data_IF_010494771602
#
_entry.id   IF_010494771602
#
_cell.length_a   1.000
_cell.length_b   1.000
_cell.length_c   1.000
_cell.angle_alpha   90.00
_cell.angle_beta   90.00
_cell.angle_gamma   90.00
#
_symmetry.space_group_name_H-M   'P 1'
#
loop_
_entity.id
_entity.type
_entity.pdbx_description
1 polymer ?
#
# COMPACT_ATOMS: atom_id res chain seq x y z
N UNK A 1 -23.83 11.94 10.92
CA UNK A 1 -23.79 11.22 9.94
C UNK A 1 -22.92 11.49 8.85
N UNK A 2 -21.84 11.40 8.15
CA UNK A 2 -20.70 11.90 7.68
C UNK A 2 -20.35 11.46 6.51
N UNK A 3 -20.59 12.00 5.69
CA UNK A 3 -20.69 12.04 4.22
C UNK A 3 -18.77 11.39 3.94
N UNK A 4 -18.39 10.09 3.88
CA UNK A 4 -17.56 10.23 3.06
C UNK A 4 -18.01 10.24 1.54
N UNK A 5 -16.98 10.63 1.18
CA UNK A 5 -17.34 11.42 -0.83
C UNK A 5 -17.02 10.02 -1.29
N UNK A 6 -18.07 8.89 -1.84
CA UNK A 6 -18.25 8.09 -2.63
C UNK A 6 -17.48 8.23 -4.04
N UNK A 7 -17.50 8.66 -4.39
CA UNK A 7 -16.84 9.79 -5.91
C UNK A 7 -15.09 9.02 -5.94
N UNK A 8 -14.76 9.48 -5.40
CA UNK A 8 -13.05 9.88 -5.28
C UNK A 8 -12.63 9.42 -3.21
N UNK A 9 -11.57 8.49 -3.21
CA UNK A 9 -11.38 8.01 -2.40
C UNK A 9 -9.47 8.86 -1.84
N UNK A 10 -9.25 9.18 -2.95
CA UNK A 10 -7.72 9.83 -3.25
C UNK A 10 -8.34 11.81 -3.59
N UNK A 11 -7.40 12.21 -1.74
CA UNK A 11 -8.08 13.44 -1.71
C UNK A 11 -6.45 14.10 -2.54
N UNK A 12 -5.54 13.69 -2.71
CA UNK A 12 -4.54 14.70 -3.65
C UNK A 12 -3.63 13.31 -3.97
N UNK A 13 -2.24 13.31 -4.97
CA UNK A 13 -1.43 12.71 -5.42
C UNK A 13 -0.37 13.25 -5.62
N UNK A 14 0.62 13.13 -5.34
CA UNK A 14 2.18 13.87 -5.33
C UNK A 14 3.37 12.86 -6.21
N UNK A 15 3.44 13.17 -7.55
CA UNK A 15 4.11 12.34 -8.10
C UNK A 15 5.64 13.02 -8.23
N UNK A 16 6.66 12.25 -7.74
CA UNK A 16 8.33 12.73 -7.80
C UNK A 16 9.06 11.74 -8.11
N UNK A 17 9.92 12.05 -9.48
CA UNK A 17 10.38 10.80 -10.03
C UNK A 17 11.70 11.15 -9.59
N UNK A 18 12.75 9.90 -9.13
CA UNK A 18 13.74 9.62 -8.63
C UNK A 18 14.68 8.72 -9.63
N UNK A 19 15.29 8.75 -10.76
CA UNK A 19 15.78 8.14 -11.92
C UNK A 19 14.91 6.95 -12.12
N UNK A 20 15.16 5.81 -12.13
CA UNK A 20 14.36 4.47 -12.73
C UNK A 20 13.10 4.16 -12.14
N UNK A 21 12.94 5.09 -10.55
CA UNK A 21 11.74 4.65 -10.02
C UNK A 21 10.99 5.95 -9.53
N UNK A 22 10.11 6.07 -9.61
CA UNK A 22 8.74 6.88 -9.08
C UNK A 22 8.55 6.98 -7.63
N UNK A 23 7.82 7.96 -7.51
CA UNK A 23 7.49 7.92 -6.01
C UNK A 23 6.21 8.52 -5.99
N UNK A 24 5.34 7.89 -5.58
CA UNK A 24 3.35 8.42 -5.86
C UNK A 24 3.10 8.32 -4.35
N UNK A 25 3.06 9.60 -4.00
CA UNK A 25 2.77 10.06 -2.00
C UNK A 25 0.93 10.45 -2.59
N UNK A 26 0.18 9.17 -2.56
CA UNK A 26 -1.49 9.25 -1.93
C UNK A 26 -2.02 10.01 -0.93
N UNK A 27 -2.56 11.57 -1.20
CA UNK A 27 -3.68 11.58 0.36
C UNK A 27 -4.96 10.82 0.11
N UNK A 28 -5.31 9.98 1.06
CA UNK A 28 -6.39 9.62 1.13
C UNK A 28 -7.62 10.56 1.55
N UNK A 29 -8.94 10.32 1.00
CA UNK A 29 -10.16 11.11 1.07
C UNK A 29 -10.57 10.71 2.73
N UNK A 30 -9.93 10.48 3.77
CA UNK A 30 -11.27 9.71 4.40
C UNK A 30 -9.82 10.00 6.14
N UNK A 31 -10.63 9.42 7.02
CA UNK A 31 -10.24 10.20 8.60
C UNK A 31 -9.28 8.94 8.98
N UNK A 32 -8.00 8.96 8.28
CA UNK A 32 -6.66 8.35 8.62
C UNK A 32 -7.07 6.51 8.47
N UNK A 33 -5.81 6.10 9.28
CA UNK A 33 -6.20 4.49 9.05
C UNK A 33 -4.65 4.73 10.29
N UNK A 34 -5.70 3.10 11.43
CA UNK A 34 -4.17 2.83 12.22
C UNK A 34 -3.48 1.69 11.88
N UNK A 35 -2.46 1.59 12.97
CA UNK A 35 -1.64 0.15 13.07
C UNK A 35 -2.68 -0.91 12.69
N UNK A 36 -3.98 -1.51 13.20
CA UNK A 36 -4.44 -3.21 12.62
C UNK A 36 -4.77 -3.12 11.41
N UNK A 37 -5.35 -1.59 10.60
CA UNK A 37 -5.78 -1.29 9.51
C UNK A 37 -4.45 -1.74 8.29
N UNK A 38 -3.72 -0.68 8.83
CA UNK A 38 -2.13 -0.94 7.97
C UNK A 38 -2.04 -2.81 7.73
N UNK A 39 -2.06 -3.59 8.56
CA UNK A 39 -1.71 -4.67 8.97
C UNK A 39 -2.67 -5.32 7.84
N UNK A 40 -4.11 -5.29 7.90
CA UNK A 40 -4.80 -5.83 7.21
C UNK A 40 -4.88 -5.63 6.00
N UNK A 41 -4.58 -4.09 5.82
CA UNK A 41 -4.57 -3.31 4.02
C UNK A 41 -3.25 -4.69 3.53
N UNK A 42 -2.46 -4.57 4.56
CA UNK A 42 -0.97 -5.33 3.95
C UNK A 42 -1.21 -6.76 3.22
N UNK A 43 -1.40 -7.38 4.35
CA UNK A 43 -2.22 -8.60 4.15
C UNK A 43 -2.94 -9.25 3.29
N UNK A 44 -4.13 -7.94 2.61
CA UNK A 44 -4.91 -8.21 1.50
C UNK A 44 -4.12 -7.74 0.37
N UNK A 45 -3.44 -6.68 0.19
CA UNK A 45 -2.57 -6.53 -1.00
C UNK A 45 -1.58 -7.78 -1.50
N UNK A 46 -0.77 -7.82 -0.27
CA UNK A 46 -0.08 -9.08 -0.88
C UNK A 46 -0.90 -10.05 -1.28
N UNK A 47 -1.76 -10.97 -0.77
CA UNK A 47 -2.80 -11.80 -1.54
C UNK A 47 -3.27 -11.21 -2.82
N UNK A 48 -3.90 -10.36 -2.96
CA UNK A 48 -4.48 -9.94 -3.96
C UNK A 48 -3.75 -9.97 -5.18
N UNK A 49 -2.53 -8.91 -4.78
CA UNK A 49 -1.37 -8.62 -6.09
C UNK A 49 -0.12 -8.53 -5.88
N UNK A 50 0.37 -8.38 -4.97
CA UNK A 50 1.83 -8.60 -4.60
C UNK A 50 2.46 -9.91 -4.82
N UNK A 51 3.19 -10.59 -5.77
CA UNK A 51 3.81 -11.55 -5.90
C UNK A 51 5.34 -11.85 -5.98
N UNK A 52 5.72 -12.61 -5.33
CA UNK A 52 7.00 -12.97 -5.53
C UNK A 52 7.76 -11.68 -4.04
N UNK A 53 7.09 -11.43 -3.10
CA UNK A 53 7.70 -10.68 -1.38
C UNK A 53 9.00 -10.73 -1.65
N UNK A 54 10.11 -9.83 -2.26
CA UNK A 54 11.33 -9.34 -1.91
C UNK A 54 11.76 -8.76 -1.00
N UNK A 55 10.41 -8.00 -0.08
CA UNK A 55 11.26 -7.21 0.90
C UNK A 55 10.14 -6.78 2.10
N UNK A 56 10.03 -6.81 3.11
CA UNK A 56 9.26 -6.39 4.16
C UNK A 56 9.81 -5.60 5.09
N UNK A 57 9.54 -4.21 5.37
CA UNK A 57 10.22 -3.24 6.68
C UNK A 57 9.04 -2.66 7.56
N UNK A 58 9.86 -3.10 8.43
CA UNK A 58 8.83 -1.81 9.06
C UNK A 58 9.84 -0.62 9.93
N UNK A 59 9.65 0.44 10.65
CA UNK A 59 10.10 1.35 11.49
C UNK A 59 9.23 2.01 12.28
N UNK A 60 9.78 2.34 13.52
CA UNK A 60 9.32 2.87 14.85
C UNK A 60 8.33 3.99 14.56
N UNK A 61 9.07 4.96 13.62
CA UNK A 61 8.73 6.44 13.47
C UNK A 61 9.21 6.27 11.97
N UNK A 62 8.29 7.97 11.18
CA UNK A 62 8.20 7.82 9.22
C UNK A 62 9.52 8.28 9.46
N UNK A 63 10.64 7.93 8.33
CA UNK A 63 11.95 8.67 8.73
C UNK A 63 13.14 7.88 8.91
N UNK A 64 12.33 6.94 10.11
CA UNK A 64 13.17 6.23 11.04
C UNK A 64 14.41 5.30 10.30
N UNK A 65 15.01 4.34 11.10
CA UNK A 65 15.55 3.83 10.80
C UNK A 65 14.83 2.26 10.05
N UNK A 66 14.48 1.59 9.36
CA UNK A 66 14.14 0.49 8.62
C UNK A 66 14.56 -0.65 9.29
N UNK A 67 13.81 -1.78 9.61
CA UNK A 67 14.12 -3.11 10.13
C UNK A 67 13.44 -3.79 9.17
N UNK A 68 14.34 -4.70 8.43
CA UNK A 68 14.04 -5.89 7.96
C UNK A 68 13.28 -7.11 8.50
N UNK A 69 11.99 -7.10 8.13
CA UNK A 69 11.50 -8.37 8.22
C UNK A 69 11.38 -9.65 7.90
N UNK A 70 11.90 -9.60 6.17
CA UNK A 70 11.56 -10.64 5.00
C UNK A 70 11.55 -11.84 5.75
N UNK A 71 12.27 -12.17 6.67
CA UNK A 71 13.23 -13.26 6.77
C UNK A 71 11.49 -14.11 7.98
N UNK A 72 11.23 -13.17 8.76
CA UNK A 72 10.20 -13.28 9.49
C UNK A 72 8.91 -13.87 8.51
N UNK A 73 8.38 -12.94 7.45
CA UNK A 73 7.44 -12.94 6.90
C UNK A 73 7.50 -14.07 6.02
N UNK A 74 8.88 -14.18 5.34
CA UNK A 74 9.00 -15.64 4.74
C UNK A 74 8.49 -17.68 5.53
N UNK A 75 8.77 -17.35 6.81
CA UNK A 75 8.60 -18.02 7.63
C UNK A 75 6.99 -18.45 7.99
N UNK A 76 6.23 -17.09 7.99
CA UNK A 76 5.15 -16.90 8.19
C UNK A 76 3.43 -17.22 7.40
N UNK A 77 4.49 -16.57 6.16
CA UNK A 77 3.42 -16.81 5.19
C UNK A 77 2.18 -16.20 4.93
N UNK A 78 1.90 -14.61 5.98
CA UNK A 78 1.33 -13.62 6.06
C UNK A 78 2.09 -12.58 6.87
N UNK A 79 1.16 -11.42 6.51
CA UNK A 79 1.79 -10.10 7.20
C UNK A 79 1.03 -10.10 8.59
N UNK A 80 -0.25 -10.85 8.65
CA UNK A 80 -0.78 -10.54 10.08
C UNK A 80 -0.31 -11.90 10.60
N UNK A 81 0.77 -13.03 10.61
CA UNK A 81 1.30 -13.98 10.95
C UNK A 81 2.37 -13.51 11.69
N UNK A 82 2.69 -12.50 11.60
CA UNK A 82 4.30 -11.81 11.80
C UNK A 82 4.21 -11.40 13.46
N UNK A 83 4.95 -11.83 14.26
CA UNK A 83 4.85 -11.66 15.78
C UNK A 83 5.73 -10.04 15.81
N UNK A 84 6.59 -10.30 14.70
CA UNK A 84 7.26 -8.30 14.90
C UNK A 84 6.25 -7.59 14.78
N UNK A 85 5.35 -7.71 14.27
CA UNK A 85 3.87 -6.94 13.83
C UNK A 85 2.86 -6.76 14.89
N UNK A 86 3.02 -7.75 16.03
CA UNK A 86 2.21 -7.20 17.32
C UNK A 86 2.17 -5.86 18.23
N UNK A 87 3.23 -5.59 17.72
CA UNK A 87 3.45 -4.07 18.60
C UNK A 87 3.41 -2.93 17.44
N UNK A 88 2.65 -2.39 18.17
CA UNK A 88 2.32 -0.96 17.12
C UNK A 88 3.41 -0.12 16.60
N UNK A 89 3.79 0.23 15.33
CA UNK A 89 5.34 0.97 14.58
C UNK A 89 4.70 1.97 13.68
N UNK A 90 5.29 2.69 12.99
CA UNK A 90 5.00 4.17 12.79
C UNK A 90 5.17 3.77 11.27
N UNK A 91 5.88 2.89 10.57
CA UNK A 91 5.42 2.56 9.01
C UNK A 91 5.57 0.92 9.11
N UNK A 92 4.83 0.57 7.83
CA UNK A 92 4.85 -0.57 7.14
C UNK A 92 5.29 -0.98 5.68
N UNK A 93 5.96 -1.47 5.42
CA UNK A 93 6.62 -1.69 4.00
C UNK A 93 6.61 -2.74 3.46
N UNK A 94 5.79 -3.12 2.04
CA UNK A 94 6.32 -5.14 1.25
C UNK A 94 6.55 -4.55 0.03
N UNK A 95 7.75 -4.65 -0.45
CA UNK A 95 7.77 -4.40 -2.12
C UNK A 95 7.86 -6.36 -2.66
N UNK A 96 7.29 -5.96 -4.03
CA UNK A 96 7.35 -7.21 -4.69
C UNK A 96 7.18 -7.36 -5.79
N UNK A 97 6.49 -7.69 -7.06
CA UNK A 97 5.95 -7.67 -8.39
C UNK A 97 4.56 -7.77 -8.06
N UNK A 98 4.01 -6.88 -8.89
CA UNK A 98 2.21 -6.12 -8.51
C UNK A 98 1.87 -7.23 -9.78
N UNK A 99 1.13 -8.20 -9.97
CA UNK A 99 0.41 -8.64 -10.95
C UNK A 99 -0.05 -7.89 -11.83
N UNK A 100 -0.96 -6.89 -11.24
CA UNK A 100 -2.20 -6.05 -12.34
C UNK A 100 -0.99 -5.18 -12.94
N UNK A 101 -0.12 -4.70 -12.37
CA UNK A 101 0.60 -3.71 -13.10
C UNK A 101 1.84 -4.14 -13.58
N UNK A 102 1.78 -4.90 -13.48
CA UNK A 102 3.02 -6.06 -13.91
C UNK A 102 4.39 -5.55 -13.78
N UNK A 103 4.60 -5.16 -12.88
CA UNK A 103 5.81 -4.14 -12.91
C UNK A 103 6.07 -4.56 -11.19
N UNK A 104 7.22 -3.95 -10.77
CA UNK A 104 7.93 -4.13 -9.27
C UNK A 104 7.20 -3.00 -8.79
N UNK A 105 6.99 -3.31 -7.23
CA UNK A 105 6.48 -1.98 -6.50
C UNK A 105 6.74 -2.17 -5.43
N UNK A 106 6.38 -1.10 -4.61
CA UNK A 106 7.13 -1.01 -3.21
C UNK A 106 6.03 0.17 -2.57
N UNK A 107 4.80 -0.87 -1.65
CA UNK A 107 3.83 -0.20 -0.89
C UNK A 107 4.37 0.35 0.65
N UNK A 108 4.12 1.23 0.95
CA UNK A 108 4.15 1.95 2.11
C UNK A 108 3.16 3.02 3.17
N UNK A 109 2.84 2.28 4.28
CA UNK A 109 1.87 2.70 4.93
C UNK A 109 2.42 3.45 5.78
N UNK A 110 1.65 4.40 6.81
CA UNK A 110 2.34 5.31 7.42
C UNK A 110 1.14 5.34 8.38
N UNK A 111 1.46 4.77 9.74
CA UNK A 111 0.18 4.92 10.79
C UNK A 111 -0.27 6.21 11.43
N UNK A 112 -1.28 5.84 11.72
CA UNK A 112 -2.12 7.58 11.94
C UNK A 112 -2.07 8.67 10.89
N UNK A 113 -1.83 8.24 10.04
CA UNK A 113 -1.75 9.58 8.85
C UNK A 113 -2.84 9.27 7.83
N UNK A 114 -3.54 9.36 6.93
CA UNK A 114 -3.85 9.68 5.32
C UNK A 114 -2.97 9.42 4.33
N UNK A 115 -1.66 9.17 4.43
CA UNK A 115 -0.50 9.37 3.33
C UNK A 115 -0.06 7.32 3.03
N UNK A 116 -0.58 7.04 1.60
CA UNK A 116 0.13 6.15 1.07
C UNK A 116 1.09 6.72 0.26
N UNK A 117 2.25 5.78 0.53
CA UNK A 117 3.58 5.97 -0.83
C UNK A 117 3.58 4.60 -1.65
N UNK A 118 3.61 4.85 -2.91
CA UNK A 118 4.16 3.55 -4.11
C UNK A 118 5.15 3.96 -4.66
N UNK A 119 6.46 3.27 -4.70
CA UNK A 119 7.30 3.21 -5.43
C UNK A 119 7.53 2.49 -6.82
N UNK A 120 7.74 2.82 -8.19
CA UNK A 120 7.23 1.20 -9.30
C UNK A 120 8.01 2.37 -10.14
N UNK A 121 8.78 1.90 -11.14
CA UNK A 121 9.44 1.72 -12.49
C UNK A 121 8.42 2.59 -13.41
N UNK A 122 6.88 2.36 -13.02
CA UNK A 122 6.20 3.36 -13.93
C UNK A 122 5.75 4.41 -13.88
N UNK A 123 6.02 5.03 -15.21
CA UNK A 123 5.70 6.46 -15.28
C UNK A 123 4.52 6.83 -15.76
N UNK A 124 3.25 6.45 -15.35
CA UNK A 124 2.21 6.44 -15.86
C UNK A 124 1.02 6.78 -14.34
N UNK A 125 1.20 8.19 -14.09
CA UNK A 125 0.11 8.36 -12.75
C UNK A 125 -1.11 8.10 -13.19
N UNK A 126 -1.65 8.27 -14.08
CA UNK A 126 -3.26 7.82 -14.59
C UNK A 126 -3.20 6.25 -13.75
N UNK A 127 -2.39 5.47 -14.37
CA UNK A 127 -2.62 3.84 -13.73
C UNK A 127 -2.05 3.84 -12.37
N UNK A 128 -1.07 4.35 -12.15
CA UNK A 128 -0.89 4.39 -10.55
C UNK A 128 -1.88 4.68 -9.60
N UNK A 129 -2.53 6.06 -9.70
CA UNK A 129 -3.88 6.78 -9.52
C UNK A 129 -5.09 5.55 -8.92
N UNK A 130 -5.14 4.64 -10.72
CA UNK A 130 -6.45 3.61 -10.47
C UNK A 130 -6.09 2.80 -9.59
N UNK A 131 -4.76 2.46 -9.29
CA UNK A 131 -4.11 0.88 -8.13
C UNK A 131 -4.30 1.76 -7.40
N UNK A 132 -3.92 2.98 -6.63
CA UNK A 132 -3.65 3.38 -5.59
C UNK A 132 -4.94 3.36 -5.03
N UNK A 133 -6.27 3.85 -6.06
CA UNK A 133 -8.02 3.89 -5.55
C UNK A 133 -8.37 2.42 -5.23
N UNK A 134 -7.81 1.70 -6.20
CA UNK A 134 -8.42 -0.19 -6.06
C UNK A 134 -7.48 -0.78 -4.42
N UNK A 135 -6.79 -0.37 -4.16
CA UNK A 135 -5.81 -0.22 -3.30
C UNK A 135 -6.46 -0.02 -2.01
N UNK A 136 -7.24 1.24 -2.15
CA UNK A 136 -8.05 2.11 -0.84
C UNK A 136 -9.40 1.44 -1.03
N UNK A 137 -10.37 1.63 -2.42
CA UNK A 137 -11.54 1.09 -2.02
C UNK A 137 -11.87 -0.51 -1.74
N UNK A 138 -11.23 -1.50 -2.00
CA UNK A 138 -11.24 -2.58 -1.65
C UNK A 138 -11.12 -2.69 0.07
N UNK A 139 -10.00 -2.40 0.33
CA UNK A 139 -10.11 -2.10 1.90
C UNK A 139 -11.16 -1.24 2.87
N UNK A 140 -12.39 -0.75 1.74
CA UNK A 140 -13.27 -0.29 2.29
C UNK A 140 -14.54 -0.83 2.24
N UNK A 141 -14.27 -1.96 1.70
CA UNK A 141 -15.55 -3.07 1.94
C UNK A 141 -15.68 -3.97 0.84
N UNK A 142 -15.02 -4.47 -0.18
CA UNK A 142 -15.54 -5.28 -1.36
C UNK A 142 -14.82 -6.23 -1.41
N UNK A 143 -15.19 -7.77 -1.94
CA UNK A 143 -14.81 -8.84 -1.86
C UNK A 143 -13.63 -9.40 -3.30
N UNK A 144 -12.58 -9.87 -3.00
CA UNK A 144 -11.65 -10.41 -3.55
C UNK A 144 -11.45 -10.69 -5.38
N UNK A 145 -11.04 -9.58 -5.99
CA UNK A 145 -9.55 -10.01 -7.05
C UNK A 145 -9.46 -8.11 -7.49
N UNK A 146 -8.29 -7.69 -7.22
CA UNK A 146 -7.84 -6.17 -7.66
C UNK A 146 -7.85 -6.28 -9.18
N UNK A 147 -8.86 -5.59 -9.65
CA UNK A 147 -9.28 -5.10 -11.16
C UNK A 147 -8.97 -3.41 -11.25
N UNK A 148 -7.83 -3.17 -12.12
CA UNK A 148 -8.05 -2.35 -12.43
C UNK A 148 -9.67 -1.67 -13.47
N UNK A 149 -10.15 -0.11 -12.76
CA UNK A 149 -11.09 0.22 -13.60
C UNK A 149 -10.68 0.06 -15.03
N UNK A 150 -12.06 -0.08 -15.56
CA UNK A 150 -11.75 -0.34 -17.15
C UNK A 150 -11.86 1.44 -17.52
N UNK A 151 -10.97 1.96 -18.52
CA UNK A 151 -10.95 3.02 -19.03
C UNK A 151 -12.68 3.33 -19.41
N UNK A 152 -13.15 4.47 -18.57
CA UNK A 152 -14.20 5.57 -19.17
C UNK A 152 -13.59 5.68 -20.63
N UNK A 153 -14.20 5.37 -21.44
CA UNK A 153 -14.29 6.06 -23.05
C UNK A 153 -15.05 6.58 -23.48
#
# INVERSE_FOLDING_TARGET
MDFINDLTYIKDMKHLQNGAWHQYDVLIDARGYGWSTMIDWADYVRKADISDVQQVTTSTIAGGRDVDLTAEYKAAGSVKAMKSLATEQGVLSIAGMSKVLRAPMKIVWFNQTQVLRFFTPLNDELQVKKYAETVIRRNFGTADQMKLGKPQG
#
